data_IF_826911244305
#
_entry.id   IF_826911244305
#
_cell.length_a   1.000
_cell.length_b   1.000
_cell.length_c   1.000
_cell.angle_alpha   90.00
_cell.angle_beta   90.00
_cell.angle_gamma   90.00
#
_symmetry.space_group_name_H-M   'P 1'
#
loop_
_entity.id
_entity.type
_entity.pdbx_description
1 polymer ?
#
# COMPACT_ATOMS: atom_id res chain seq x y z
N UNK A 1 7.38 -17.57 6.51
CA UNK A 1 6.10 -18.07 7.07
C UNK A 1 5.27 -19.10 5.80
N UNK A 2 4.97 -20.75 6.16
CA UNK A 2 4.67 -21.68 5.70
C UNK A 2 3.13 -20.66 5.06
N UNK A 3 2.84 -21.16 3.88
CA UNK A 3 1.55 -20.15 3.17
C UNK A 3 1.49 -18.90 2.53
N UNK A 4 2.63 -18.22 3.01
CA UNK A 4 2.56 -16.78 2.22
C UNK A 4 2.96 -16.56 1.19
N UNK A 5 2.28 -16.03 0.30
CA UNK A 5 2.36 -16.26 -1.51
C UNK A 5 3.63 -15.13 -1.88
N UNK A 6 3.98 -13.69 -0.84
CA UNK A 6 4.66 -12.90 -0.93
C UNK A 6 6.22 -13.16 -0.22
N UNK A 7 5.98 -14.25 0.78
CA UNK A 7 7.14 -15.17 1.12
C UNK A 7 7.78 -16.21 -0.10
N UNK A 8 6.86 -16.65 -0.41
CA UNK A 8 7.23 -17.79 -1.80
C UNK A 8 7.85 -16.61 -2.87
N UNK A 9 7.54 -15.65 -3.54
CA UNK A 9 7.92 -14.65 -4.35
C UNK A 9 9.04 -14.14 -3.70
N UNK A 10 9.30 -13.77 -2.61
CA UNK A 10 10.57 -13.47 -2.53
C UNK A 10 12.06 -14.07 -1.81
N UNK A 11 11.56 -15.66 -1.68
CA UNK A 11 12.59 -16.52 -2.07
C UNK A 11 12.45 -17.31 -3.29
N UNK A 12 11.97 -16.74 -4.24
CA UNK A 12 11.91 -17.10 -5.87
C UNK A 12 11.28 -18.71 -5.76
N UNK A 13 10.49 -19.18 -5.25
CA UNK A 13 9.69 -20.55 -4.79
C UNK A 13 8.11 -20.29 -5.73
N UNK A 14 7.89 -19.03 -6.00
CA UNK A 14 6.46 -18.14 -6.82
C UNK A 14 7.06 -17.80 -7.33
N UNK A 15 6.79 -17.30 -8.78
CA UNK A 15 7.17 -16.70 -10.08
C UNK A 15 6.34 -15.62 -9.88
N UNK A 16 7.53 -14.39 -10.38
CA UNK A 16 6.83 -12.97 -10.46
C UNK A 16 7.38 -12.31 -11.32
N UNK A 17 6.88 -11.09 -11.80
CA UNK A 17 7.57 -10.07 -12.73
C UNK A 17 8.25 -9.30 -11.63
N UNK A 18 9.55 -9.67 -11.18
CA UNK A 18 10.07 -8.28 -10.29
C UNK A 18 10.70 -7.11 -11.14
N UNK A 19 10.21 -5.38 -10.31
CA UNK A 19 10.19 -4.52 -11.38
C UNK A 19 11.67 -4.09 -10.59
N UNK A 20 11.82 -4.14 -9.12
CA UNK A 20 13.08 -3.81 -8.51
C UNK A 20 12.87 -4.01 -7.16
N UNK A 21 14.44 -4.31 -6.55
CA UNK A 21 14.47 -5.27 -5.35
C UNK A 21 15.97 -4.04 -4.76
N UNK A 22 15.93 -3.94 -3.50
CA UNK A 22 16.83 -3.80 -2.35
C UNK A 22 17.07 -4.59 -1.25
N UNK A 23 17.94 -4.26 -0.54
CA UNK A 23 18.07 -5.59 0.98
C UNK A 23 16.98 -5.23 1.20
N UNK A 24 16.21 -4.56 1.56
CA UNK A 24 14.73 -4.94 2.70
C UNK A 24 13.88 -4.90 2.03
N UNK A 25 13.36 -4.54 0.75
CA UNK A 25 12.37 -4.83 -0.36
C UNK A 25 12.06 -5.32 -1.44
N UNK A 26 11.17 -5.68 -1.99
CA UNK A 26 11.25 -5.96 -3.12
C UNK A 26 9.88 -5.68 -3.90
N UNK A 27 9.53 -5.12 -5.56
CA UNK A 27 8.51 -4.67 -5.91
C UNK A 27 8.33 -5.26 -6.99
N UNK A 28 7.12 -6.02 -7.35
CA UNK A 28 6.91 -6.88 -8.81
C UNK A 28 5.29 -6.34 -9.42
N UNK A 29 5.02 -7.02 -10.12
CA UNK A 29 4.14 -6.38 -11.06
C UNK A 29 2.76 -7.16 -10.27
N UNK A 30 1.69 -6.78 -10.09
CA UNK A 30 0.15 -7.74 -9.70
C UNK A 30 -0.17 -8.21 -10.90
N UNK A 31 -0.59 -9.57 -10.11
CA UNK A 31 -0.58 -10.51 -11.49
C UNK A 31 -2.40 -10.52 -11.87
N UNK A 32 -2.89 -9.72 -10.71
CA UNK A 32 -4.75 -9.03 -11.33
C UNK A 32 -4.37 -7.90 -10.95
N UNK A 33 -4.03 -6.86 -11.96
CA UNK A 33 -3.87 -5.45 -11.79
C UNK A 33 -5.23 -4.72 -11.88
N UNK A 34 -5.33 -3.35 -11.30
CA UNK A 34 -6.13 -2.13 -11.38
C UNK A 34 -6.45 -2.16 -12.85
N UNK A 35 -4.89 -1.65 -13.53
CA UNK A 35 -4.22 -1.62 -14.70
C UNK A 35 -3.16 -1.90 -15.07
N UNK A 36 -2.63 -2.19 -16.38
CA UNK A 36 -1.28 -1.99 -16.52
C UNK A 36 -0.15 -1.62 -15.85
N UNK A 37 1.02 -1.99 -15.48
CA UNK A 37 2.14 -1.14 -14.41
C UNK A 37 1.32 -1.04 -13.21
N UNK A 38 0.27 -1.95 -12.51
CA UNK A 38 0.07 -1.71 -10.96
C UNK A 38 1.32 -2.77 -10.22
N UNK A 39 1.85 -1.86 -9.52
CA UNK A 39 2.88 -2.87 -8.84
C UNK A 39 2.85 -3.36 -7.55
N UNK A 40 3.37 -3.84 -6.28
CA UNK A 40 3.12 -3.94 -4.99
C UNK A 40 4.89 -4.01 -4.57
N UNK A 41 4.89 -3.23 -3.91
CA UNK A 41 5.84 -3.03 -2.99
C UNK A 41 5.75 -3.33 -1.75
N UNK A 42 6.41 -4.44 -1.45
CA UNK A 42 6.88 -5.56 -0.06
C UNK A 42 7.80 -5.30 0.76
N UNK A 43 8.06 -5.42 2.05
CA UNK A 43 9.17 -6.05 2.98
C UNK A 43 9.83 -7.22 2.45
N UNK A 44 11.08 -7.45 2.10
CA UNK A 44 11.55 -9.32 2.39
C UNK A 44 11.24 -9.58 3.81
N UNK A 45 11.09 -9.29 4.89
CA UNK A 45 10.99 -9.91 5.90
C UNK A 45 9.29 -9.92 6.44
N UNK A 46 8.41 -10.89 6.15
CA UNK A 46 7.46 -10.93 6.67
C UNK A 46 6.51 -9.91 8.03
N UNK A 47 5.47 -9.08 7.47
CA UNK A 47 4.81 -8.51 8.16
C UNK A 47 3.68 -8.82 7.74
N UNK A 48 2.68 -8.92 8.71
CA UNK A 48 1.40 -8.37 8.86
C UNK A 48 1.08 -7.47 8.07
N UNK A 49 0.76 -6.40 8.73
CA UNK A 49 0.14 -4.75 8.40
C UNK A 49 1.24 -4.06 8.80
N UNK A 50 1.11 -2.75 8.69
CA UNK A 50 2.16 -1.71 8.65
C UNK A 50 2.11 -1.56 9.93
N UNK A 51 1.30 -1.85 10.89
CA UNK A 51 1.11 -1.92 12.36
C UNK A 51 2.42 -2.57 12.49
N UNK A 52 2.97 -3.62 12.64
CA UNK A 52 4.11 -4.48 12.67
C UNK A 52 5.70 -4.03 12.25
N UNK A 53 5.26 -2.99 11.59
CA UNK A 53 7.08 -2.59 10.65
C UNK A 53 7.44 -1.65 11.79
N UNK A 54 8.93 -1.91 11.88
CA UNK A 54 9.99 -1.16 12.50
C UNK A 54 9.72 0.33 11.70
N UNK A 55 10.02 1.04 12.48
CA UNK A 55 10.21 2.86 11.97
C UNK A 55 11.38 2.53 10.43
N UNK A 56 12.26 2.10 10.77
CA UNK A 56 13.49 2.21 9.71
C UNK A 56 13.15 1.28 8.47
N UNK A 57 12.22 0.30 8.28
CA UNK A 57 11.87 -0.36 7.18
C UNK A 57 10.18 -0.10 6.95
N UNK A 58 9.32 0.99 7.57
CA UNK A 58 8.68 1.43 7.01
C UNK A 58 9.35 2.69 6.06
N UNK A 59 10.06 3.41 6.43
CA UNK A 59 11.20 4.78 5.81
C UNK A 59 11.69 3.92 4.70
N UNK A 60 12.13 2.79 4.64
CA UNK A 60 12.90 1.79 3.05
C UNK A 60 11.80 1.92 2.36
N UNK A 61 10.44 1.06 2.96
CA UNK A 61 9.23 0.91 1.79
C UNK A 61 9.10 2.49 1.22
N UNK A 62 8.17 3.36 1.94
CA UNK A 62 8.00 4.38 1.06
C UNK A 62 8.98 5.10 0.41
N UNK A 63 10.05 5.52 0.42
CA UNK A 63 11.00 5.87 -0.42
C UNK A 63 11.02 5.09 -1.62
N UNK A 64 11.06 3.54 -1.63
CA UNK A 64 10.83 3.00 -2.84
C UNK A 64 9.58 3.45 -3.50
N UNK A 65 8.92 3.58 -2.83
CA UNK A 65 6.97 3.64 -3.17
C UNK A 65 7.03 5.19 -3.83
N UNK A 66 7.58 5.91 -3.32
CA UNK A 66 7.80 7.11 -3.70
C UNK A 66 8.83 7.47 -5.41
N UNK A 67 10.17 6.38 -5.34
CA UNK A 67 10.53 6.19 -6.36
C UNK A 67 9.70 5.37 -7.86
N UNK A 68 8.93 4.55 -7.10
CA UNK A 68 8.09 3.67 -8.23
C UNK A 68 7.05 4.24 -8.63
N UNK A 69 6.45 5.89 -8.25
CA UNK A 69 5.69 6.70 -8.16
C UNK A 69 5.75 7.86 -9.30
N UNK A 70 7.27 8.06 -9.27
CA UNK A 70 7.48 8.79 -10.07
C UNK A 70 8.37 8.37 -11.57
N UNK A 71 8.95 6.87 -11.43
CA UNK A 71 8.94 5.48 -12.93
C UNK A 71 7.62 5.30 -13.34
N UNK A 72 6.87 4.93 -12.71
CA UNK A 72 5.65 4.90 -13.22
C UNK A 72 4.95 5.93 -14.30
N UNK A 73 5.06 7.33 -14.11
CA UNK A 73 4.92 8.27 -14.35
C UNK A 73 4.97 8.49 -16.01
N UNK A 74 6.58 8.03 -15.70
CA UNK A 74 7.61 8.19 -16.74
C UNK A 74 7.01 6.98 -17.69
N UNK A 75 7.39 5.90 -17.06
CA UNK A 75 7.22 4.79 -17.87
C UNK A 75 5.76 4.24 -18.62
N UNK A 76 4.43 4.40 -18.01
CA UNK A 76 3.29 4.56 -18.56
C UNK A 76 2.87 5.19 -18.74
N UNK A 77 3.35 6.76 -19.12
CA UNK A 77 2.72 8.01 -19.45
C UNK A 77 1.51 8.38 -18.75
N UNK A 78 1.76 8.10 -17.16
CA UNK A 78 0.55 8.23 -16.70
C UNK A 78 0.50 10.12 -15.63
N UNK A 79 -0.42 10.70 -15.99
CA UNK A 79 -0.36 12.02 -15.50
C UNK A 79 0.00 12.12 -13.46
N UNK A 80 -0.50 10.67 -12.81
CA UNK A 80 -0.45 10.39 -11.57
C UNK A 80 -0.80 8.80 -11.14
N UNK A 81 -0.59 9.06 -9.86
CA UNK A 81 -0.65 7.33 -9.47
C UNK A 81 -1.56 7.70 -8.25
N UNK A 82 -2.15 5.96 -7.85
CA UNK A 82 -3.12 6.17 -7.18
C UNK A 82 -2.22 5.02 -6.24
N UNK A 83 -1.64 5.28 -4.48
CA UNK A 83 -1.07 4.37 -3.47
C UNK A 83 -1.72 4.34 -2.46
N UNK A 84 -1.90 3.27 -1.77
CA UNK A 84 -2.60 2.56 -1.15
C UNK A 84 -2.21 1.16 -0.36
N UNK A 85 -2.57 1.03 0.69
CA UNK A 85 -2.11 -0.09 1.42
C UNK A 85 -4.01 -0.45 2.36
N UNK A 86 -3.85 -1.72 2.48
CA UNK A 86 -4.86 -1.81 3.74
C UNK A 86 -4.30 -2.64 5.03
N UNK A 87 -5.03 -2.53 5.89
CA UNK A 87 -4.34 -2.75 7.50
C UNK A 87 -5.84 -4.03 7.42
N UNK A 88 -5.60 -5.31 8.12
CA UNK A 88 -6.75 -6.47 8.23
C UNK A 88 -7.95 -6.59 7.31
N UNK A 89 -8.81 -5.36 6.76
CA UNK A 89 -10.11 -5.37 5.99
C UNK A 89 -9.18 -5.17 4.99
N UNK A 90 -10.22 -5.97 4.15
CA UNK A 90 -9.37 -6.04 2.53
C UNK A 90 -8.23 -6.12 2.16
N UNK A 91 -7.41 -6.47 3.00
CA UNK A 91 -5.96 -7.22 2.57
C UNK A 91 -6.02 -9.27 2.48
N UNK A 92 -5.99 -9.50 0.97
CA UNK A 92 -6.23 -10.35 0.45
C UNK A 92 -4.83 -11.45 0.64
N UNK A 93 -3.71 -10.98 0.89
CA UNK A 93 -2.60 -11.17 1.63
C UNK A 93 -2.18 -10.90 2.33
N UNK A 94 -1.99 -11.82 3.94
CA UNK A 94 -1.79 -10.93 5.11
C UNK A 94 0.43 -11.30 4.94
N UNK A 95 0.51 -9.97 4.20
CA UNK A 95 2.12 -9.58 4.22
C UNK A 95 1.80 -7.98 3.70
N UNK A 96 2.43 -7.55 4.67
CA UNK A 96 2.19 -5.90 4.14
C UNK A 96 2.69 -5.44 2.82
N UNK A 97 1.74 -4.72 2.00
CA UNK A 97 2.34 -4.32 1.17
C UNK A 97 1.52 -2.73 0.55
N UNK A 98 2.21 -2.36 -0.19
CA UNK A 98 1.54 -0.75 -1.08
C UNK A 98 1.51 -0.95 -2.47
N UNK A 99 0.25 -0.96 -2.68
CA UNK A 99 -0.07 -0.36 -4.21
C UNK A 99 0.21 0.47 -4.70
N UNK A 100 1.09 0.37 -5.97
CA UNK A 100 1.16 1.73 -7.08
C UNK A 100 0.39 1.35 -7.86
N UNK A 101 -0.44 2.69 -8.21
CA UNK A 101 -1.21 2.51 -9.47
C UNK A 101 -1.40 3.69 -10.30
N UNK A 102 -0.96 3.15 -12.12
CA UNK A 102 -0.68 4.57 -12.40
C UNK A 102 -2.28 4.87 -12.58
N UNK A 103 -2.36 6.36 -13.17
CA UNK A 103 -3.77 6.95 -12.95
C UNK A 103 -3.55 7.88 -14.43
N UNK A 104 -4.99 7.96 -14.82
CA UNK A 104 -5.36 8.90 -15.96
C UNK A 104 -6.82 9.54 -15.62
N UNK A 105 -6.82 11.00 -16.37
CA UNK A 105 -8.24 11.10 -16.22
C UNK A 105 -9.34 10.47 -16.81
N UNK A 106 -10.25 10.65 -16.10
CA UNK A 106 -11.69 9.05 -16.73
C UNK A 106 -11.24 7.87 -16.73
N UNK A 107 -10.20 7.49 -16.04
CA UNK A 107 -10.08 5.76 -16.00
C UNK A 107 -10.69 5.07 -15.38
N UNK A 108 -11.72 5.64 -15.35
CA UNK A 108 -12.94 4.78 -14.44
C UNK A 108 -12.71 4.21 -13.01
N UNK A 109 -11.40 4.64 -12.23
CA UNK A 109 -10.97 4.58 -11.00
C UNK A 109 -11.58 5.76 -10.42
N UNK A 110 -12.42 6.41 -9.59
CA UNK A 110 -13.00 7.05 -8.87
C UNK A 110 -12.56 7.36 -7.90
N UNK A 111 -11.70 8.83 -7.49
CA UNK A 111 -11.27 8.74 -6.43
C UNK A 111 -11.00 8.72 -4.59
N UNK A 112 -12.71 8.39 -4.27
CA UNK A 112 -12.56 7.55 -3.35
C UNK A 112 -13.57 6.76 -3.74
N UNK A 113 -13.59 5.16 -3.37
CA UNK A 113 -14.59 4.25 -3.67
C UNK A 113 -15.62 4.08 -3.12
N UNK A 114 -16.01 4.89 -1.80
CA UNK A 114 -16.86 4.38 -1.28
C UNK A 114 -17.79 6.07 -1.05
N UNK A 115 -19.33 5.13 -0.52
CA UNK A 115 -20.41 6.27 -0.09
C UNK A 115 -19.41 7.08 1.08
N UNK A 116 -19.54 8.32 1.01
CA UNK A 116 -19.46 9.23 2.10
C UNK A 116 -20.44 8.90 2.99
N UNK A 117 -19.50 8.95 4.01
CA UNK A 117 -20.98 9.07 5.14
C UNK A 117 -20.25 10.40 6.37
N UNK A 118 -21.31 11.52 6.12
CA UNK A 118 -20.87 12.55 6.67
C UNK A 118 -20.98 12.33 8.60
N UNK A 119 -19.82 13.19 9.01
CA UNK A 119 -20.86 13.64 10.52
C UNK A 119 -21.90 13.89 10.79
N UNK A 120 -22.55 13.69 11.97
CA UNK A 120 -24.16 14.19 11.90
C UNK A 120 -24.08 15.37 12.34
N UNK A 121 -23.29 16.10 12.71
CA UNK A 121 -23.22 17.27 13.11
C UNK A 121 -21.86 17.72 13.52
N UNK A 122 -21.45 19.38 13.87
CA UNK A 122 -20.14 19.67 14.30
C UNK A 122 -19.74 19.29 15.62
N UNK A 123 -20.61 18.94 16.79
CA UNK A 123 -20.19 18.38 18.06
C UNK A 123 -20.32 16.36 17.79
N UNK A 124 -20.39 16.60 16.92
CA UNK A 124 -20.05 14.40 16.62
C UNK A 124 -18.83 14.39 15.69
N UNK A 125 -18.79 15.51 14.98
CA UNK A 125 -16.92 15.67 14.24
C UNK A 125 -16.16 16.09 15.35
N UNK A 126 -16.14 16.52 16.04
CA UNK A 126 -15.21 17.30 17.48
C UNK A 126 -15.08 16.49 18.72
N UNK A 127 -16.15 15.52 18.55
CA UNK A 127 -16.56 13.93 19.46
C UNK A 127 -15.30 12.70 19.24
N UNK A 128 -15.49 13.04 17.36
CA UNK A 128 -14.40 12.03 17.55
C UNK A 128 -12.88 12.54 17.03
N UNK A 129 -12.84 13.68 16.56
CA UNK A 129 -11.44 14.29 16.70
C UNK A 129 -11.10 13.87 18.16
N UNK A 130 -11.36 14.17 19.24
CA UNK A 130 -11.03 13.71 20.65
C UNK A 130 -10.48 12.92 20.88
N UNK A 131 -11.44 12.09 20.45
CA UNK A 131 -10.66 10.29 20.48
C UNK A 131 -9.60 10.30 19.93
N UNK A 132 -9.67 10.45 18.60
CA UNK A 132 -8.57 9.57 17.81
C UNK A 132 -7.27 10.94 18.77
N UNK A 133 -7.64 12.01 19.19
CA UNK A 133 -6.06 12.21 19.76
C UNK A 133 -5.84 12.19 20.76
N UNK A 134 -6.57 11.61 21.74
CA UNK A 134 -6.42 10.73 22.98
C UNK A 134 -5.72 9.05 22.46
N UNK A 135 -6.52 8.47 21.45
CA UNK A 135 -5.93 7.59 21.30
C UNK A 135 -4.60 7.19 20.93
N UNK A 136 -4.07 8.25 20.38
CA UNK A 136 -2.62 8.88 19.69
C UNK A 136 -1.47 9.20 20.48
N UNK A 137 -1.65 9.51 21.86
CA UNK A 137 -1.42 10.05 22.98
C UNK A 137 -0.87 8.83 24.08
N UNK A 138 -1.84 7.50 24.25
CA UNK A 138 -1.68 6.62 24.63
C UNK A 138 -0.57 5.68 24.13
N UNK A 139 0.33 5.19 25.22
CA UNK A 139 1.03 4.09 24.85
C UNK A 139 0.97 2.63 24.02
N UNK A 140 0.66 2.14 22.96
CA UNK A 140 0.71 1.10 21.96
C UNK A 140 0.87 -0.47 22.91
#
# INVERSE_FOLDING_TARGET
MKGCAFCAIEVGELPSLVVHETETTISFLDHRPLFPGHVLVIPRAHYDTIEDLPPTQLVAIFEVVQRMSIAMRRAMDAPGTFIATNTVVSQSVPHFHVHVVPRRPSDGLRGFFWPRQPYDDDDHAESIRSLMAAALESPA
#
